data_IF_221956740782
#
_entry.id   IF_221956740782
#
_cell.length_a   1.000
_cell.length_b   1.000
_cell.length_c   1.000
_cell.angle_alpha   90.00
_cell.angle_beta   90.00
_cell.angle_gamma   90.00
#
_symmetry.space_group_name_H-M   'P 1'
#
loop_
_entity.id
_entity.type
_entity.pdbx_description
1 polymer ?
#
# COMPACT_ATOMS: atom_id res chain seq x y z
N UNK A 1 10.10 46.65 -0.92
CA UNK A 1 10.00 45.86 -1.71
C UNK A 1 9.11 44.28 -1.07
N UNK A 2 8.07 44.36 -1.62
CA UNK A 2 7.20 42.86 -1.16
C UNK A 2 7.58 41.73 -1.87
N UNK A 3 8.36 40.70 -0.97
CA UNK A 3 8.61 39.29 -1.68
C UNK A 3 7.26 38.70 -1.65
N UNK A 4 6.99 38.21 -2.51
CA UNK A 4 5.63 37.70 -2.80
C UNK A 4 6.32 36.34 -3.37
N UNK A 5 6.47 35.50 -1.81
CA UNK A 5 6.77 33.91 -2.05
C UNK A 5 5.55 33.62 -2.31
N UNK A 6 5.43 33.18 -3.88
CA UNK A 6 4.27 32.07 -4.56
C UNK A 6 4.05 30.99 -3.39
N UNK A 7 2.82 30.83 -3.25
CA UNK A 7 2.08 29.68 -2.84
C UNK A 7 2.08 28.59 -4.30
N UNK A 8 3.05 27.99 -4.25
CA UNK A 8 3.11 27.04 -4.94
C UNK A 8 1.89 25.88 -3.91
N UNK A 9 0.69 25.91 -4.88
CA UNK A 9 -0.18 25.04 -4.32
C UNK A 9 0.03 24.00 -4.41
N UNK A 10 0.49 23.25 -4.09
CA UNK A 10 0.69 21.52 -3.20
C UNK A 10 -0.12 20.91 -4.79
N UNK A 11 0.35 19.79 -5.67
CA UNK A 11 -0.59 19.39 -6.60
C UNK A 11 -0.78 18.45 -5.31
N UNK A 12 -1.91 18.20 -5.29
CA UNK A 12 -2.94 17.29 -4.16
C UNK A 12 -2.18 15.43 -4.75
N UNK A 13 -1.28 14.85 -3.54
CA UNK A 13 -0.95 13.56 -3.54
C UNK A 13 -1.94 12.50 -3.68
N UNK A 14 -2.07 11.86 -4.33
CA UNK A 14 -2.81 10.48 -4.83
C UNK A 14 -2.20 8.96 -3.82
N UNK A 15 -2.53 8.44 -2.55
CA UNK A 15 -2.41 8.09 -1.64
C UNK A 15 -2.96 7.01 -1.59
N UNK A 16 -2.87 5.68 -1.60
CA UNK A 16 -3.93 5.08 -1.62
C UNK A 16 -3.43 3.95 -0.28
N UNK A 17 -4.42 3.17 0.19
CA UNK A 17 -4.28 2.17 1.39
C UNK A 17 -4.84 1.11 0.21
N UNK A 18 -4.25 -0.36 0.45
CA UNK A 18 -4.74 -1.44 -0.43
C UNK A 18 -4.77 -2.38 0.87
N UNK A 19 -6.17 -2.61 0.82
CA UNK A 19 -6.57 -3.83 1.94
C UNK A 19 -6.95 -3.07 2.78
N UNK A 20 -7.50 -1.56 2.93
CA UNK A 20 -7.91 -0.94 4.04
C UNK A 20 -8.48 -1.22 5.02
N UNK A 21 -9.49 -2.03 4.75
CA UNK A 21 -10.89 -2.99 5.56
C UNK A 21 -11.57 -1.54 6.66
N UNK A 22 -12.14 -1.93 7.27
CA UNK A 22 -12.53 -1.51 8.31
C UNK A 22 -11.78 0.04 9.15
N UNK A 23 -11.91 0.58 8.88
CA UNK A 23 -11.18 2.07 9.65
C UNK A 23 -11.85 2.05 11.04
N UNK A 24 -10.88 1.95 12.05
CA UNK A 24 -11.30 2.15 13.47
C UNK A 24 -9.49 2.36 13.97
N UNK A 25 -10.22 2.27 15.54
CA UNK A 25 -9.12 2.82 16.38
C UNK A 25 -8.00 1.73 16.71
N UNK A 26 -8.38 0.69 16.44
CA UNK A 26 -7.23 -0.49 16.83
C UNK A 26 -6.64 -0.63 15.23
N UNK A 27 -7.18 -0.50 13.99
CA UNK A 27 -6.46 -0.49 13.09
C UNK A 27 -5.52 1.08 13.18
N UNK A 28 -5.90 2.21 13.19
CA UNK A 28 -5.51 3.21 13.11
C UNK A 28 -4.21 3.16 14.45
N UNK A 29 -4.28 2.54 15.58
CA UNK A 29 -3.21 2.02 16.67
C UNK A 29 -2.21 1.12 15.70
N UNK A 30 -2.77 0.56 15.10
CA UNK A 30 -1.93 -0.97 14.45
C UNK A 30 -1.03 -0.09 13.09
N UNK A 31 -1.82 0.63 12.46
CA UNK A 31 -0.93 1.32 11.68
C UNK A 31 0.11 2.22 11.70
N UNK A 32 0.07 3.16 12.53
CA UNK A 32 0.78 3.89 13.52
C UNK A 32 2.33 3.02 13.86
N UNK A 33 1.96 1.88 14.01
CA UNK A 33 3.14 1.17 14.36
C UNK A 33 4.35 0.36 13.16
N UNK A 34 3.38 0.52 11.77
CA UNK A 34 4.31 0.61 11.04
C UNK A 34 4.98 1.98 9.93
N UNK A 35 3.57 2.45 10.20
CA UNK A 35 3.76 4.18 9.54
C UNK A 35 4.31 5.06 10.64
N UNK A 36 4.52 5.33 12.12
CA UNK A 36 4.95 6.45 12.57
C UNK A 36 3.47 6.99 13.11
N UNK A 37 3.98 7.60 13.87
CA UNK A 37 2.68 8.46 15.07
C UNK A 37 2.36 9.67 14.06
N UNK A 38 3.02 10.35 13.09
CA UNK A 38 1.92 10.72 12.33
C UNK A 38 1.35 10.77 11.30
N UNK A 39 0.80 9.26 11.12
CA UNK A 39 0.01 8.32 9.95
C UNK A 39 -1.54 9.35 10.74
N UNK A 40 -2.04 9.55 9.58
CA UNK A 40 -2.80 9.70 9.25
C UNK A 40 -4.05 9.25 8.15
N UNK A 41 -5.14 8.34 8.74
CA UNK A 41 -5.54 7.77 7.70
C UNK A 41 -6.52 8.04 6.37
N UNK A 42 -7.04 9.48 7.07
CA UNK A 42 -7.41 10.54 5.71
C UNK A 42 -6.75 11.11 4.54
N UNK A 43 -5.16 10.70 4.65
CA UNK A 43 -4.13 11.35 3.59
C UNK A 43 -3.96 10.31 2.80
N UNK A 44 -4.69 8.98 3.05
CA UNK A 44 -5.26 7.44 2.04
C UNK A 44 -6.55 7.59 1.63
N UNK A 45 -6.67 7.28 0.19
CA UNK A 45 -8.27 6.44 -0.26
C UNK A 45 -7.51 5.21 0.28
N UNK A 46 -8.83 4.39 0.87
CA UNK A 46 -8.85 2.84 1.56
C UNK A 46 -9.64 2.13 0.34
N UNK A 47 -8.82 1.13 -0.41
CA UNK A 47 -9.01 0.38 -1.22
C UNK A 47 -9.42 -0.63 -0.58
N UNK A 48 -10.39 -1.97 -0.75
CA UNK A 48 -10.61 -3.02 -0.35
C UNK A 48 -11.95 -4.01 -0.89
N UNK A 49 -11.09 -5.01 -0.83
CA UNK A 49 -12.37 -6.24 -1.51
C UNK A 49 -14.21 -6.16 -0.85
N UNK A 50 -14.02 -5.56 0.14
CA UNK A 50 -15.42 -5.77 1.11
C UNK A 50 -15.52 -3.80 1.23
N UNK A 51 -16.76 -3.80 0.98
CA UNK A 51 -17.37 -2.41 1.63
C UNK A 51 -17.82 -2.24 2.82
N UNK A 52 -16.57 -1.87 3.53
CA UNK A 52 -16.29 -1.90 4.54
C UNK A 52 -16.38 -0.01 5.51
N UNK A 53 -16.85 0.35 6.65
CA UNK A 53 -16.35 1.77 7.21
C UNK A 53 -15.05 2.50 6.70
N UNK A 54 -15.46 3.42 6.01
CA UNK A 54 -13.54 4.16 5.59
C UNK A 54 -13.20 3.73 4.40
N UNK A 55 -14.08 2.44 3.28
CA UNK A 55 -13.30 1.92 1.87
C UNK A 55 -14.01 2.87 1.15
N UNK A 56 -13.23 3.14 0.33
CA UNK A 56 -13.77 4.37 -0.89
C UNK A 56 -13.54 3.90 -1.74
N UNK A 57 -12.89 2.82 -2.55
CA UNK A 57 -13.32 2.21 -3.63
C UNK A 57 -13.29 0.70 -3.05
N UNK A 58 -14.16 -0.18 -3.91
CA UNK A 58 -14.54 -1.71 -3.71
C UNK A 58 -13.63 -2.14 -4.66
N UNK A 59 -12.54 -3.28 -4.80
CA UNK A 59 -12.12 -3.79 -5.24
C UNK A 59 -11.52 -5.00 -5.44
N UNK A 60 -11.53 -6.19 -6.50
CA UNK A 60 -10.33 -7.49 -5.77
C UNK A 60 -8.89 -6.97 -6.47
N UNK A 61 -8.17 -6.86 -5.39
CA UNK A 61 -6.88 -6.52 -5.99
C UNK A 61 -6.06 -7.51 -6.72
N UNK A 62 -6.87 -8.55 -6.59
CA UNK A 62 -6.41 -9.70 -7.66
C UNK A 62 -7.01 -10.05 -9.07
N UNK A 63 -8.19 -8.93 -9.69
CA UNK A 63 -8.79 -8.69 -10.85
C UNK A 63 -8.11 -7.56 -11.52
N UNK A 64 -7.38 -6.60 -10.69
CA UNK A 64 -6.76 -5.49 -10.84
C UNK A 64 -7.28 -4.34 -9.81
N UNK A 65 -6.46 -3.31 -10.51
CA UNK A 65 -6.26 -1.85 -9.53
C UNK A 65 -7.11 -0.43 -10.83
N UNK A 66 -8.40 -0.41 -10.19
CA UNK A 66 -9.42 0.81 -10.95
C UNK A 66 -8.76 2.22 -10.93
N UNK A 67 -7.39 1.92 -10.98
CA UNK A 67 -6.76 3.38 -10.98
C UNK A 67 -5.79 3.60 -12.32
N UNK A 68 -5.42 5.03 -12.75
CA UNK A 68 -5.18 4.80 -13.81
C UNK A 68 -3.10 4.64 -13.92
N UNK A 69 -2.73 4.54 -15.02
CA UNK A 69 -1.68 4.16 -15.33
C UNK A 69 -0.75 5.27 -14.67
N UNK A 70 0.20 5.52 -13.71
CA UNK A 70 1.03 6.34 -13.89
C UNK A 70 -0.05 7.51 -13.03
N UNK A 71 -0.64 7.20 -11.70
CA UNK A 71 -2.03 8.38 -11.48
C UNK A 71 -1.27 8.36 -9.90
N UNK A 72 -0.89 7.52 -9.02
CA UNK A 72 -0.39 6.78 -7.85
C UNK A 72 1.14 7.28 -7.24
N UNK A 73 0.76 8.50 -6.10
CA UNK A 73 1.79 8.81 -5.37
C UNK A 73 2.56 7.97 -4.90
N UNK A 74 1.38 7.60 -3.60
CA UNK A 74 2.27 6.03 -2.74
C UNK A 74 1.17 5.45 -2.72
N UNK A 75 1.79 4.21 -2.74
CA UNK A 75 1.16 2.45 -2.13
C UNK A 75 1.27 1.92 -0.83
N UNK A 76 0.53 1.70 0.02
CA UNK A 76 0.59 1.14 1.23
C UNK A 76 0.20 0.00 1.38
N UNK A 77 0.13 -1.42 1.59
CA UNK A 77 -0.39 -2.45 1.28
C UNK A 77 0.28 -3.53 2.85
N UNK A 78 -0.80 -3.28 3.83
CA UNK A 78 -0.23 -3.61 5.58
C UNK A 78 -1.12 -5.21 5.92
N UNK A 79 -0.20 -6.07 5.57
CA UNK A 79 -0.90 -7.51 5.93
C UNK A 79 -2.02 -8.27 4.45
N UNK A 80 -1.39 -8.30 3.32
CA UNK A 80 -2.36 -8.05 2.39
C UNK A 80 -1.59 -9.24 1.26
N UNK A 81 -0.73 -9.38 1.32
CA UNK A 81 -0.34 -9.89 -0.45
C UNK A 81 0.03 -11.41 0.08
N UNK A 82 0.21 -11.46 1.59
CA UNK A 82 0.29 -13.44 2.25
C UNK A 82 -0.85 -14.25 1.44
N UNK A 83 -1.89 -13.11 1.11
CA UNK A 83 -2.93 -13.30 0.71
C UNK A 83 -3.59 -13.95 -0.33
N UNK A 84 -2.98 -12.46 -1.09
CA UNK A 84 -3.13 -12.75 -2.69
C UNK A 84 -2.99 -13.99 -3.69
N UNK A 85 -3.78 -14.73 -4.52
CA UNK A 85 -3.59 -15.61 -5.37
C UNK A 85 -2.44 -15.89 -6.49
N UNK A 86 -2.68 -14.12 -7.14
CA UNK A 86 -1.31 -14.53 -8.32
C UNK A 86 -0.80 -12.78 -8.30
N UNK A 87 0.45 -13.11 -6.80
CA UNK A 87 1.80 -12.10 -6.45
C UNK A 87 1.70 -11.03 -7.66
N UNK A 88 2.33 -12.30 -9.34
CA UNK A 88 2.93 -11.17 -10.53
C UNK A 88 2.23 -10.28 -10.64
N UNK A 89 0.67 -10.94 -11.14
CA UNK A 89 -0.39 -9.83 -11.27
C UNK A 89 -0.60 -8.74 -10.63
N UNK A 90 -0.40 -8.88 -9.41
CA UNK A 90 -0.71 -8.48 -8.38
C UNK A 90 0.20 -7.17 -8.13
N UNK A 91 1.82 -7.37 -8.46
CA UNK A 91 2.63 -6.74 -8.78
C UNK A 91 2.83 -5.49 -9.71
N UNK A 92 2.64 -6.28 -10.78
CA UNK A 92 2.33 -5.46 -12.40
C UNK A 92 1.15 -4.39 -12.23
N UNK A 93 0.41 -5.13 -11.70
CA UNK A 93 -0.97 -3.67 -11.56
C UNK A 93 -0.29 -2.68 -10.66
N UNK A 94 0.14 -2.81 -8.93
CA UNK A 94 0.86 -1.76 -8.70
C UNK A 94 1.84 -0.82 -9.04
N UNK A 95 2.92 -1.92 -10.33
CA UNK A 95 4.23 -0.85 -11.08
C UNK A 95 3.38 -0.44 -12.13
N UNK A 96 1.58 -0.30 -12.67
CA UNK A 96 1.27 0.30 -13.72
C UNK A 96 0.62 1.50 -12.94
N UNK A 97 0.08 1.56 -11.53
CA UNK A 97 -0.38 2.42 -11.34
C UNK A 97 0.47 3.58 -10.56
N UNK A 98 1.12 3.37 -10.33
CA UNK A 98 2.42 3.76 -9.73
C UNK A 98 3.15 5.16 -10.79
N UNK A 99 3.05 6.22 -10.37
CA UNK A 99 4.22 7.26 -10.75
C UNK A 99 5.25 7.07 -10.82
N UNK A 100 6.11 7.42 -12.16
CA UNK A 100 7.22 7.43 -12.11
C UNK A 100 7.94 8.28 -11.00
N UNK A 101 8.47 7.35 -9.95
CA UNK A 101 9.55 7.99 -8.91
C UNK A 101 8.37 7.64 -7.65
N UNK A 102 6.96 7.24 -7.86
CA UNK A 102 6.04 6.56 -6.76
C UNK A 102 6.82 5.62 -5.84
N UNK A 103 6.07 5.69 -4.61
CA UNK A 103 6.95 4.86 -3.49
C UNK A 103 5.49 3.63 -3.24
N UNK A 104 6.11 2.11 -3.09
CA UNK A 104 5.31 1.28 -2.80
C UNK A 104 6.00 0.62 -1.54
N UNK A 105 5.26 1.07 -0.09
CA UNK A 105 5.21 0.25 0.80
C UNK A 105 4.89 -0.93 1.37
N UNK A 106 5.30 -1.84 1.83
CA UNK A 106 4.62 -2.90 2.05
C UNK A 106 4.98 -3.70 3.07
N UNK A 107 4.59 -4.08 4.32
CA UNK A 107 4.15 -4.99 5.71
C UNK A 107 3.71 -6.52 5.53
N UNK A 108 4.64 -7.55 5.51
CA UNK A 108 4.05 -8.36 5.63
C UNK A 108 4.58 -9.61 6.62
N UNK A 109 3.97 -10.59 7.14
CA UNK A 109 5.01 -11.31 7.96
C UNK A 109 5.90 -12.26 7.28
N UNK A 110 7.03 -11.71 8.05
CA UNK A 110 8.27 -12.38 7.68
C UNK A 110 8.29 -14.08 7.88
N UNK A 111 8.73 -15.48 6.82
CA UNK A 111 8.56 -16.39 7.26
C UNK A 111 9.20 -17.12 8.61
N UNK A 112 9.93 -16.12 9.32
CA UNK A 112 10.61 -16.49 10.56
C UNK A 112 9.73 -16.04 11.80
N UNK A 113 8.95 -15.55 11.31
CA UNK A 113 7.37 -14.77 12.49
C UNK A 113 6.24 -16.06 12.88
N UNK A 114 6.13 -16.05 13.91
CA UNK A 114 4.86 -17.05 14.10
C UNK A 114 3.72 -16.38 13.55
N UNK A 115 3.46 -15.58 13.86
CA UNK A 115 2.45 -14.52 12.97
C UNK A 115 2.16 -15.00 11.25
N UNK A 116 3.08 -15.72 10.52
CA UNK A 116 3.22 -15.42 9.21
C UNK A 116 2.53 -17.06 9.48
N UNK A 117 2.38 -18.06 10.27
CA UNK A 117 1.73 -19.44 10.28
C UNK A 117 0.41 -19.53 11.07
N UNK A 118 -0.08 -18.40 11.40
CA UNK A 118 -0.90 -17.97 13.08
C UNK A 118 -2.53 -18.12 11.95
N UNK A 119 -2.16 -17.65 10.54
CA UNK A 119 -3.51 -17.58 9.72
C UNK A 119 -3.40 -18.71 8.53
N UNK A 120 -4.61 -19.45 8.83
CA UNK A 120 -4.89 -19.83 7.66
C UNK A 120 -5.30 -19.76 6.29
N UNK A 121 -5.65 -18.39 5.73
CA UNK A 121 -5.76 -17.94 4.64
C UNK A 121 -4.07 -17.36 4.43
N UNK A 122 -2.95 -17.18 5.28
CA UNK A 122 -1.32 -16.91 4.11
C UNK A 122 -1.61 -18.12 3.07
N UNK A 123 -1.30 -17.79 1.98
CA UNK A 123 -1.06 -18.94 0.47
C UNK A 123 0.48 -19.08 0.41
N UNK A 124 0.91 -18.07 1.12
CA UNK A 124 2.66 -17.63 1.09
C UNK A 124 3.44 -17.12 2.25
N UNK A 125 4.72 -17.36 1.98
CA UNK A 125 5.49 -16.54 3.06
C UNK A 125 6.34 -15.67 2.17
N UNK A 126 7.16 -14.53 3.29
CA UNK A 126 8.04 -13.19 2.68
C UNK A 126 9.46 -13.29 3.30
N UNK A 127 10.20 -13.46 2.55
CA UNK A 127 11.90 -13.19 2.84
C UNK A 127 12.35 -11.89 2.12
N UNK A 128 13.13 -11.33 2.96
CA UNK A 128 13.50 -9.80 2.74
C UNK A 128 14.10 -9.98 0.89
N UNK A 129 14.33 -11.22 0.15
CA UNK A 129 14.70 -10.94 -1.51
C UNK A 129 12.68 -11.53 -2.20
N UNK A 130 12.12 -12.05 -1.43
CA UNK A 130 10.89 -12.38 -1.86
C UNK A 130 9.98 -11.27 -2.89
N UNK A 131 10.36 -9.79 -2.70
CA UNK A 131 9.77 -8.68 -3.41
C UNK A 131 10.79 -8.17 -4.06
N UNK A 132 12.11 -8.61 -4.14
CA UNK A 132 13.17 -8.22 -4.80
C UNK A 132 13.11 -8.19 -6.22
N UNK A 133 12.62 -9.44 -6.66
CA UNK A 133 12.13 -9.81 -8.15
C UNK A 133 11.63 -8.64 -8.66
N UNK A 134 10.59 -8.39 -7.70
CA UNK A 134 9.40 -7.06 -8.98
C UNK A 134 9.77 -5.37 -8.85
N UNK A 135 11.37 -5.22 -7.86
CA UNK A 135 12.19 -4.16 -7.81
C UNK A 135 12.64 -3.69 -9.21
N UNK A 136 12.16 -2.84 -10.12
CA UNK A 136 13.57 -2.20 -11.38
C UNK A 136 15.08 -1.55 -10.42
N UNK A 137 15.87 -1.95 -11.39
CA UNK A 137 17.06 -1.07 -10.62
C UNK A 137 16.76 0.34 -10.63
N UNK A 138 16.33 0.55 -10.78
CA UNK A 138 15.68 1.88 -10.25
C UNK A 138 14.68 2.84 -9.73
N UNK A 139 13.83 1.85 -8.91
CA UNK A 139 12.64 2.00 -8.62
C UNK A 139 12.66 1.99 -6.79
N UNK A 140 12.84 2.80 -6.17
CA UNK A 140 12.77 2.47 -4.42
C UNK A 140 11.79 1.57 -3.98
N UNK A 141 12.31 0.30 -3.86
CA UNK A 141 11.05 -0.74 -2.96
C UNK A 141 11.10 -0.04 -1.76
N UNK A 142 10.56 0.53 -0.88
CA UNK A 142 10.90 0.75 0.49
C UNK A 142 10.37 -0.57 1.14
N UNK A 143 11.20 -1.92 1.30
CA UNK A 143 10.29 -2.66 2.44
C UNK A 143 11.14 -2.74 3.99
N UNK A 144 10.23 -3.02 4.72
CA UNK A 144 10.13 -2.19 5.74
C UNK A 144 9.41 -3.67 6.88
#
# INVERSE_FOLDING_TARGET
MKNINAHKASATQIRIDLGGGKLDQNKIARYKRYLGENYNPHDYLAADLTPLSGVKVVCDINQGLPFRNGSVDELICIHVLEHIGDLRRVMKEIHRVLKSGGVFRVWVPHCFSPIAFGDSTHVRFFTFETLQQFGKKKSSLLLL
#
